data_IF_792523519571
#
_entry.id   IF_792523519571
#
_cell.length_a   1.000
_cell.length_b   1.000
_cell.length_c   1.000
_cell.angle_alpha   90.00
_cell.angle_beta   90.00
_cell.angle_gamma   90.00
#
_symmetry.space_group_name_H-M   'P 1'
#
loop_
_entity.id
_entity.type
_entity.pdbx_description
1 polymer ?
#
# COMPACT_ATOMS: atom_id res chain seq x y z
N UNK A 1 17.38 -29.59 -10.29
CA UNK A 1 15.87 -28.88 -9.80
C UNK A 1 15.70 -27.87 -10.70
N UNK A 2 16.65 -27.36 -11.50
CA UNK A 2 16.52 -26.25 -12.16
C UNK A 2 15.39 -26.46 -13.97
N UNK A 3 14.92 -27.94 -14.07
CA UNK A 3 14.87 -27.93 -15.11
C UNK A 3 13.40 -27.84 -15.61
N UNK A 4 12.43 -27.91 -14.86
CA UNK A 4 11.18 -26.46 -15.23
C UNK A 4 10.92 -25.02 -14.69
N UNK A 5 12.02 -24.64 -14.62
CA UNK A 5 11.85 -22.97 -14.50
C UNK A 5 12.77 -22.86 -15.91
N UNK A 6 12.18 -21.23 -16.25
CA UNK A 6 12.80 -20.63 -17.59
C UNK A 6 12.47 -19.36 -17.21
N UNK A 7 14.15 -18.87 -17.51
CA UNK A 7 15.05 -17.65 -17.03
C UNK A 7 14.63 -16.91 -18.08
N UNK A 8 14.13 -15.40 -17.38
CA UNK A 8 14.04 -14.00 -18.68
C UNK A 8 15.23 -13.11 -18.07
N UNK A 9 16.43 -14.06 -19.18
CA UNK A 9 17.83 -13.24 -18.89
C UNK A 9 17.60 -11.70 -18.72
N UNK A 10 16.45 -10.90 -19.54
CA UNK A 10 17.16 -10.00 -19.25
C UNK A 10 16.52 -8.75 -18.27
N UNK A 11 15.93 -9.58 -17.35
CA UNK A 11 15.16 -9.48 -16.24
C UNK A 11 15.98 -10.03 -14.65
N UNK A 12 16.31 -11.40 -15.13
CA UNK A 12 16.74 -12.62 -14.27
C UNK A 12 15.64 -13.11 -13.48
N UNK A 13 14.33 -13.03 -14.13
CA UNK A 13 13.04 -12.82 -13.20
C UNK A 13 12.87 -15.02 -13.78
N UNK A 14 12.41 -15.80 -12.85
CA UNK A 14 12.44 -16.97 -13.29
C UNK A 14 10.77 -17.88 -13.25
N UNK A 15 10.05 -18.19 -14.27
CA UNK A 15 9.21 -18.56 -15.02
C UNK A 15 8.83 -20.19 -14.52
N UNK A 16 7.57 -20.24 -14.07
CA UNK A 16 7.14 -22.09 -14.18
C UNK A 16 5.80 -22.39 -14.77
N UNK A 17 5.73 -22.46 -16.00
CA UNK A 17 4.29 -23.07 -16.20
C UNK A 17 3.79 -24.51 -16.21
N UNK A 18 2.96 -24.88 -15.49
CA UNK A 18 1.86 -25.88 -15.10
C UNK A 18 1.17 -26.17 -15.75
N UNK A 19 1.34 -26.76 -17.05
CA UNK A 19 0.39 -27.00 -18.69
C UNK A 19 -0.69 -28.13 -18.14
N UNK A 20 0.05 -29.25 -17.41
CA UNK A 20 -0.94 -30.33 -16.89
C UNK A 20 -1.86 -30.18 -15.85
N UNK A 21 -1.35 -29.43 -15.22
CA UNK A 21 -2.34 -29.20 -13.56
C UNK A 21 -3.60 -28.81 -14.04
N UNK A 22 -4.25 -29.25 -13.34
CA UNK A 22 -5.66 -29.04 -13.04
C UNK A 22 -6.29 -28.54 -11.86
N UNK A 23 -5.75 -26.92 -11.62
CA UNK A 23 -6.40 -26.76 -9.86
C UNK A 23 -7.09 -25.70 -10.01
N UNK A 24 -7.58 -25.79 -8.44
CA UNK A 24 -8.16 -23.85 -8.41
C UNK A 24 -7.27 -23.12 -8.11
N UNK A 25 -7.75 -21.93 -7.97
CA UNK A 25 -6.69 -20.65 -8.21
C UNK A 25 -6.08 -20.68 -6.74
N UNK A 26 -7.17 -21.16 -5.60
CA UNK A 26 -5.98 -20.87 -4.29
C UNK A 26 -5.12 -22.17 -4.56
N UNK A 27 -5.34 -23.27 -4.52
CA UNK A 27 -4.80 -24.61 -4.27
C UNK A 27 -3.39 -24.66 -5.53
N UNK A 28 -3.82 -23.46 -6.70
CA UNK A 28 -2.03 -23.23 -7.70
C UNK A 28 -1.87 -22.21 -7.00
N UNK A 29 -2.21 -21.00 -6.22
CA UNK A 29 -1.56 -20.29 -5.15
C UNK A 29 -0.61 -21.14 -3.80
N UNK A 30 -1.40 -21.99 -3.72
CA UNK A 30 -0.25 -22.65 -2.68
C UNK A 30 1.01 -23.54 -3.09
N UNK A 31 0.92 -24.14 -4.51
CA UNK A 31 1.39 -24.91 -4.70
C UNK A 31 3.03 -23.80 -5.49
N UNK A 32 2.55 -23.04 -5.98
CA UNK A 32 3.79 -22.12 -5.98
C UNK A 32 4.20 -21.26 -4.30
N UNK A 33 3.62 -21.03 -3.65
CA UNK A 33 3.88 -20.72 -2.32
C UNK A 33 4.80 -21.56 -1.50
N UNK A 34 4.45 -23.25 -1.41
CA UNK A 34 5.76 -24.35 -1.08
C UNK A 34 6.81 -24.54 -2.21
N UNK A 35 7.16 -23.61 -3.85
CA UNK A 35 8.36 -23.23 -4.29
C UNK A 35 8.85 -21.94 -3.51
N UNK A 36 8.68 -21.16 -2.63
CA UNK A 36 8.98 -20.47 -2.16
C UNK A 36 8.86 -19.14 -3.29
N UNK A 37 7.71 -19.43 -4.03
CA UNK A 37 7.43 -18.82 -5.09
C UNK A 37 5.71 -17.65 -4.74
N UNK A 38 5.29 -17.39 -5.61
CA UNK A 38 3.76 -16.58 -5.68
C UNK A 38 3.11 -16.59 -6.89
N UNK A 39 1.83 -16.59 -7.37
CA UNK A 39 1.25 -16.77 -8.88
C UNK A 39 1.32 -15.27 -9.04
N UNK A 40 1.68 -15.17 -10.69
CA UNK A 40 2.28 -14.39 -11.87
C UNK A 40 1.32 -12.91 -11.44
N UNK A 41 2.46 -11.67 -11.34
CA UNK A 41 2.32 -10.74 -11.38
C UNK A 41 2.65 -9.71 -12.70
N UNK A 42 2.05 -9.55 -13.78
CA UNK A 42 2.33 -8.85 -14.88
C UNK A 42 2.50 -7.23 -13.99
N UNK A 43 3.81 -6.42 -14.41
CA UNK A 43 3.90 -5.10 -13.57
C UNK A 43 4.16 -4.17 -14.66
N UNK A 44 4.86 -4.59 -15.75
CA UNK A 44 5.68 -4.19 -17.56
C UNK A 44 4.86 -5.00 -18.32
N UNK A 45 5.33 -3.70 -19.75
CA UNK A 45 4.56 -4.52 -21.02
C UNK A 45 5.70 -5.79 -21.58
N UNK A 46 7.24 -5.11 -21.22
CA UNK A 46 7.94 -6.13 -21.95
C UNK A 46 7.85 -7.56 -21.25
N UNK A 47 7.23 -7.55 -19.62
CA UNK A 47 7.35 -8.86 -18.94
C UNK A 47 5.76 -9.54 -20.11
N UNK A 48 4.63 -8.81 -20.12
CA UNK A 48 3.46 -9.42 -20.91
C UNK A 48 3.96 -9.87 -22.24
N UNK A 49 4.86 -9.21 -22.83
CA UNK A 49 4.82 -9.96 -24.25
C UNK A 49 6.05 -11.21 -23.89
N UNK A 50 6.89 -11.22 -23.10
CA UNK A 50 7.51 -12.22 -22.40
C UNK A 50 6.47 -13.27 -22.45
N UNK A 51 5.76 -13.13 -21.68
CA UNK A 51 4.94 -13.98 -21.00
C UNK A 51 3.86 -14.47 -22.00
N UNK A 52 3.18 -13.76 -23.06
CA UNK A 52 2.78 -14.45 -24.15
C UNK A 52 3.37 -14.69 -25.24
N UNK A 53 4.98 -15.09 -25.38
CA UNK A 53 5.58 -15.92 -26.42
C UNK A 53 5.93 -17.34 -25.67
N UNK A 54 6.04 -17.49 -24.29
CA UNK A 54 6.05 -18.24 -23.64
C UNK A 54 5.01 -19.21 -23.25
N UNK A 55 3.72 -18.51 -23.65
CA UNK A 55 2.40 -19.59 -22.84
C UNK A 55 1.79 -19.28 -24.81
N UNK A 56 2.80 -19.11 -26.10
CA UNK A 56 1.76 -19.09 -26.71
C UNK A 56 1.56 -20.24 -27.61
N UNK A 57 1.74 -22.03 -27.19
CA UNK A 57 2.04 -22.69 -27.20
C UNK A 57 0.79 -23.75 -27.15
N UNK A 58 0.40 -23.07 -25.95
CA UNK A 58 -0.49 -23.65 -25.35
C UNK A 58 -1.95 -23.11 -25.75
N UNK A 59 -2.65 -23.83 -26.08
CA UNK A 59 -4.72 -23.01 -26.64
C UNK A 59 -5.23 -23.29 -25.11
N UNK A 60 -4.95 -23.05 -24.57
CA UNK A 60 -5.05 -23.07 -23.17
C UNK A 60 -5.46 -21.65 -21.81
N UNK A 61 -5.91 -21.34 -20.69
CA UNK A 61 -5.55 -20.40 -20.17
C UNK A 61 -5.26 -21.20 -18.98
N UNK A 62 -4.24 -20.35 -18.16
CA UNK A 62 -3.81 -20.63 -17.04
C UNK A 62 -4.30 -19.76 -15.74
N UNK A 63 -3.40 -19.60 -14.33
CA UNK A 63 -4.20 -19.02 -13.03
C UNK A 63 -3.37 -17.29 -12.97
N UNK A 64 -3.20 -16.55 -13.41
CA UNK A 64 -2.70 -15.25 -12.50
C UNK A 64 -2.97 -15.11 -11.02
N UNK A 65 -1.86 -13.99 -10.59
CA UNK A 65 -2.54 -13.67 -8.85
C UNK A 65 -3.05 -12.60 -8.75
N UNK A 66 -3.76 -11.94 -10.49
CA UNK A 66 -4.94 -10.97 -9.88
C UNK A 66 -5.99 -11.67 -9.94
N UNK A 67 -6.39 -10.88 -8.68
CA UNK A 67 -7.86 -11.16 -7.70
C UNK A 67 -8.61 -9.73 -6.90
N UNK A 68 -9.55 -9.90 -6.88
CA UNK A 68 -10.38 -8.65 -5.85
C UNK A 68 -10.94 -9.80 -4.82
N UNK A 69 -10.30 -10.56 -3.87
CA UNK A 69 -10.54 -11.14 -2.88
C UNK A 69 -10.89 -10.32 -1.44
N UNK A 70 -10.06 -9.44 -1.76
CA UNK A 70 -10.49 -8.92 -0.46
C UNK A 70 -11.64 -7.48 -1.10
N UNK A 71 -12.57 -8.11 -0.24
CA UNK A 71 -14.01 -7.22 -0.46
C UNK A 71 -13.73 -5.70 0.24
N UNK A 72 -12.81 -5.17 0.30
CA UNK A 72 -12.95 -3.50 1.01
C UNK A 72 -11.82 -3.20 -0.28
N UNK A 73 -11.10 -3.81 -0.91
CA UNK A 73 -9.98 -3.28 -1.83
C UNK A 73 -10.49 -3.58 -3.35
N UNK A 74 -10.07 -3.26 -4.12
CA UNK A 74 -9.80 -3.37 -5.77
C UNK A 74 -8.94 -4.58 -6.32
N UNK A 75 -8.91 -4.65 -7.25
CA UNK A 75 -7.53 -5.34 -8.12
C UNK A 75 -6.27 -5.26 -7.45
N UNK A 76 -6.07 -6.52 -7.57
CA UNK A 76 -4.62 -6.75 -6.35
C UNK A 76 -3.96 -7.82 -6.75
N UNK A 77 -2.43 -7.82 -6.93
CA UNK A 77 -1.81 -9.30 -7.28
C UNK A 77 -1.62 -9.90 -5.57
N UNK A 78 -1.89 -11.17 -6.04
CA UNK A 78 -1.27 -12.02 -4.65
C UNK A 78 0.02 -11.88 -4.06
N UNK A 79 0.95 -11.46 -5.12
CA UNK A 79 2.26 -11.25 -4.42
C UNK A 79 2.94 -10.28 -4.19
N UNK A 80 1.80 -9.33 -3.62
CA UNK A 80 1.54 -7.56 -3.30
C UNK A 80 2.23 -6.75 -4.29
N UNK A 81 2.88 -7.32 -5.72
CA UNK A 81 2.95 -6.34 -6.83
C UNK A 81 2.14 -5.30 -6.97
N UNK A 82 2.51 -4.53 -7.85
CA UNK A 82 1.16 -3.31 -7.85
C UNK A 82 0.40 -3.26 -9.36
N UNK A 83 -0.65 -2.95 -8.98
CA UNK A 83 -1.00 -3.34 -10.04
C UNK A 83 -1.67 -2.09 -10.60
N UNK A 84 -0.48 -1.75 -11.48
CA UNK A 84 -0.10 -0.65 -12.26
C UNK A 84 -0.02 -0.78 -14.07
N UNK A 85 0.03 -2.48 -14.56
CA UNK A 85 -0.45 -2.60 -15.76
C UNK A 85 -1.92 -3.21 -16.15
N UNK A 86 -2.60 -2.71 -17.14
CA UNK A 86 -3.73 -3.46 -17.96
C UNK A 86 -3.72 -4.19 -18.70
N UNK A 87 -4.09 -5.72 -18.54
CA UNK A 87 -4.18 -6.32 -20.66
C UNK A 87 -5.56 -6.75 -20.25
N UNK A 88 -6.85 -6.17 -20.46
CA UNK A 88 -8.31 -6.66 -20.29
C UNK A 88 -8.23 -7.34 -21.78
N UNK A 89 -9.24 -8.43 -21.74
CA UNK A 89 -9.52 -8.85 -22.59
C UNK A 89 -11.00 -8.14 -23.16
N UNK A 90 -10.56 -7.58 -24.77
CA UNK A 90 -12.12 -6.72 -25.78
C UNK A 90 -13.46 -6.98 -24.72
N UNK A 91 -13.81 -8.26 -24.92
CA UNK A 91 -15.21 -8.72 -24.65
C UNK A 91 -15.48 -8.39 -22.81
N UNK A 92 -14.60 -7.69 -22.07
CA UNK A 92 -15.06 -7.35 -20.67
C UNK A 92 -14.68 -6.23 -20.64
N UNK A 93 -15.64 -5.03 -21.46
CA UNK A 93 -16.13 -3.81 -20.82
C UNK A 93 -16.92 -4.09 -19.31
N UNK A 94 -15.83 -4.13 -18.22
CA UNK A 94 -15.89 -4.55 -16.70
C UNK A 94 -16.11 -5.73 -16.67
N UNK A 95 -15.65 -6.64 -15.70
CA UNK A 95 -15.83 -8.14 -15.51
C UNK A 95 -16.68 -8.02 -14.22
N UNK A 96 -17.83 -8.73 -14.69
CA UNK A 96 -19.09 -9.01 -13.63
C UNK A 96 -18.20 -10.50 -12.94
N UNK A 97 -16.76 -10.85 -13.81
CA UNK A 97 -16.49 -12.41 -13.28
C UNK A 97 -15.34 -12.21 -12.63
N UNK A 98 -15.02 -12.72 -11.24
CA UNK A 98 -14.23 -12.74 -10.42
C UNK A 98 -12.90 -13.23 -10.44
N UNK A 99 -12.42 -13.49 -11.49
CA UNK A 99 -11.19 -13.95 -11.89
C UNK A 99 -10.77 -14.49 -13.14
N UNK A 100 -9.29 -13.74 -13.24
CA UNK A 100 -9.03 -14.08 -15.21
C UNK A 100 -7.65 -14.61 -15.00
N UNK A 101 -7.27 -15.20 -15.96
CA UNK A 101 -6.85 -16.42 -15.92
C UNK A 101 -4.83 -15.76 -16.50
N UNK A 102 -4.20 -16.53 -15.71
CA UNK A 102 -2.60 -17.25 -15.98
C UNK A 102 -1.96 -17.51 -15.27
N UNK A 103 -1.22 -18.58 -14.86
CA UNK A 103 -0.47 -19.00 -13.85
C UNK A 103 1.46 -19.00 -13.67
N UNK A 104 1.80 -18.32 -12.73
CA UNK A 104 3.82 -18.43 -13.04
C UNK A 104 3.99 -17.82 -11.67
N UNK A 105 5.12 -17.60 -11.91
CA UNK A 105 6.33 -17.60 -9.87
C UNK A 105 7.08 -15.67 -10.07
N UNK A 106 6.97 -15.13 -9.37
CA UNK A 106 8.14 -14.52 -9.42
C UNK A 106 9.38 -14.50 -7.83
N UNK A 107 10.45 -14.13 -7.72
CA UNK A 107 11.45 -14.69 -6.83
C UNK A 107 12.58 -13.68 -7.06
N UNK A 108 12.21 -12.19 -6.77
CA UNK A 108 13.62 -12.30 -5.38
C UNK A 108 12.84 -10.46 -4.74
N UNK A 109 13.65 -9.99 -3.69
CA UNK A 109 13.23 -9.03 -2.58
C UNK A 109 14.37 -8.32 -2.38
N UNK A 110 14.90 -6.96 -2.69
CA UNK A 110 15.29 -6.11 -1.77
C UNK A 110 14.77 -4.88 -2.04
N UNK A 111 14.67 -4.56 -0.84
CA UNK A 111 14.91 -2.48 -0.46
C UNK A 111 16.35 -2.29 0.71
N UNK A 112 16.57 -1.64 0.19
CA UNK A 112 18.01 -0.97 1.30
C UNK A 112 17.09 0.15 1.93
N UNK A 113 17.15 0.09 3.22
CA UNK A 113 16.22 1.22 3.87
C UNK A 113 17.71 2.20 4.01
N UNK A 114 17.66 3.58 3.59
CA UNK A 114 18.39 4.03 3.87
C UNK A 114 18.10 5.61 4.99
N UNK A 115 18.42 5.88 6.46
CA UNK A 115 17.68 6.34 7.16
C UNK A 115 17.34 7.18 7.19
N UNK A 116 15.75 7.43 6.98
CA UNK A 116 15.41 8.71 6.98
C UNK A 116 15.20 9.50 8.36
N UNK A 117 16.22 10.58 7.84
CA UNK A 117 16.76 11.35 8.72
C UNK A 117 14.76 13.02 9.10
N UNK A 118 14.91 13.14 10.57
CA UNK A 118 13.79 14.44 10.41
C UNK A 118 13.92 15.52 9.24
N UNK A 119 12.92 15.83 9.00
CA UNK A 119 13.14 17.13 7.56
C UNK A 119 11.94 17.88 8.24
N UNK A 120 12.45 19.95 7.67
CA UNK A 120 12.00 20.66 7.88
C UNK A 120 10.79 20.88 6.86
N UNK A 121 9.42 21.15 7.12
CA UNK A 121 8.94 21.36 5.60
C UNK A 121 8.42 23.39 6.38
N UNK A 122 7.85 23.91 4.99
CA UNK A 122 7.35 24.89 5.08
C UNK A 122 5.98 25.20 5.62
N UNK A 123 5.73 26.46 6.24
CA UNK A 123 4.12 26.46 6.86
C UNK A 123 3.47 25.63 5.76
N UNK A 124 2.54 25.22 6.36
CA UNK A 124 1.10 24.95 5.81
C UNK A 124 1.60 23.01 5.14
N UNK A 125 2.87 23.03 5.35
CA UNK A 125 2.87 21.51 5.01
C UNK A 125 3.43 20.37 6.06
N UNK A 126 3.23 19.40 5.67
CA UNK A 126 3.29 18.10 6.88
C UNK A 126 4.31 17.46 6.38
N UNK A 127 5.54 17.32 7.39
CA UNK A 127 6.84 16.29 7.16
C UNK A 127 6.13 14.81 7.01
N UNK A 128 6.62 13.81 6.40
CA UNK A 128 6.53 12.02 6.57
C UNK A 128 8.10 11.72 5.47
N UNK A 129 8.72 10.74 6.41
CA UNK A 129 9.26 9.92 5.57
C UNK A 129 10.23 10.77 4.88
N UNK A 130 10.86 11.49 4.95
CA UNK A 130 11.90 12.56 4.14
C UNK A 130 11.32 13.42 3.20
N UNK A 131 9.73 13.42 2.86
CA UNK A 131 9.42 14.46 2.24
C UNK A 131 8.51 15.13 3.05
N UNK A 132 7.53 16.25 2.23
CA UNK A 132 6.62 17.60 2.58
C UNK A 132 5.58 17.21 1.59
N UNK A 133 4.18 17.11 2.77
CA UNK A 133 3.04 17.03 2.11
C UNK A 133 1.78 17.69 2.24
N UNK A 134 0.88 18.32 1.13
CA UNK A 134 -0.04 19.66 1.35
C UNK A 134 -1.42 19.04 0.83
N UNK A 135 -2.51 18.97 1.53
CA UNK A 135 -3.66 19.33 0.84
C UNK A 135 -4.23 20.70 0.43
N UNK A 136 -4.33 20.49 -0.97
CA UNK A 136 -5.25 21.97 -1.58
C UNK A 136 -6.32 21.44 -1.96
N UNK A 137 -7.34 22.65 -0.65
CA UNK A 137 -8.92 21.88 -1.49
C UNK A 137 -9.70 23.20 -1.90
N UNK A 138 -8.67 24.02 -3.07
CA UNK A 138 -9.78 24.88 -4.17
C UNK A 138 -9.56 23.84 -5.50
N UNK A 139 -10.57 23.73 -5.59
CA UNK A 139 -10.89 22.86 -6.83
C UNK A 139 -10.26 23.13 -8.19
N UNK A 140 -9.41 22.19 -8.68
CA UNK A 140 -8.52 22.28 -10.65
C UNK A 140 -8.78 21.09 -10.73
N UNK A 141 -8.55 20.90 -12.19
CA UNK A 141 -8.64 19.66 -12.77
C UNK A 141 -7.30 19.24 -12.89
N UNK A 142 -7.16 18.16 -13.16
CA UNK A 142 -5.97 16.85 -12.44
C UNK A 142 -4.63 17.93 -13.64
N UNK A 143 -4.31 18.73 -14.90
CA UNK A 143 -3.31 19.16 -15.14
C UNK A 143 -3.07 20.46 -14.39
N UNK A 144 -4.50 21.49 -14.00
CA UNK A 144 -3.89 22.56 -13.54
C UNK A 144 -3.76 21.99 -11.77
N UNK A 145 -3.99 21.43 -11.14
CA UNK A 145 -3.29 20.79 -9.71
C UNK A 145 -2.31 20.33 -9.80
N UNK A 146 -1.59 19.72 -10.97
CA UNK A 146 -0.23 19.31 -11.39
C UNK A 146 0.67 20.80 -11.76
N UNK A 147 0.06 21.57 -12.58
CA UNK A 147 0.91 22.93 -12.58
C UNK A 147 0.83 23.40 -11.30
N UNK A 148 -0.10 23.58 -10.27
CA UNK A 148 -0.19 24.14 -9.01
C UNK A 148 0.81 23.92 -8.20
N UNK A 149 1.13 22.25 -8.12
CA UNK A 149 2.02 21.92 -7.15
C UNK A 149 3.68 21.97 -7.59
N UNK A 150 3.96 21.72 -9.29
CA UNK A 150 5.02 22.21 -9.44
C UNK A 150 5.64 23.95 -9.17
N UNK A 151 4.29 24.61 -9.15
CA UNK A 151 4.79 26.17 -8.66
C UNK A 151 5.03 26.69 -7.35
N UNK A 152 4.91 25.15 -6.51
CA UNK A 152 5.17 25.46 -5.13
C UNK A 152 6.72 24.50 -5.22
N UNK A 153 7.10 24.46 -5.87
CA UNK A 153 8.73 23.23 -6.15
C UNK A 153 8.34 21.90 -5.86
N UNK A 154 6.47 21.22 -6.25
CA UNK A 154 6.23 19.98 -5.91
C UNK A 154 6.05 19.38 -7.13
N UNK A 155 5.04 18.22 -7.16
CA UNK A 155 4.41 17.51 -7.62
C UNK A 155 3.08 17.02 -7.26
N UNK A 156 2.05 16.57 -8.10
CA UNK A 156 1.17 16.02 -7.17
C UNK A 156 1.70 14.82 -6.83
N UNK A 157 1.16 14.22 -5.21
CA UNK A 157 1.82 13.33 -4.78
C UNK A 157 1.91 11.99 -5.38
N UNK A 158 2.57 11.35 -5.00
CA UNK A 158 3.42 10.00 -5.40
C UNK A 158 2.95 9.23 -4.34
N UNK A 159 2.91 7.68 -4.16
CA UNK A 159 2.55 7.03 -2.59
C UNK A 159 3.48 5.87 -3.52
N UNK A 160 4.41 5.35 -2.50
CA UNK A 160 5.24 4.62 -2.39
C UNK A 160 5.15 3.09 -1.47
N UNK A 161 4.25 3.37 -0.83
CA UNK A 161 4.43 2.89 0.61
C UNK A 161 2.59 2.42 1.33
N UNK A 162 2.62 1.68 1.96
CA UNK A 162 1.43 0.95 2.97
C UNK A 162 1.75 2.60 3.90
N UNK A 163 3.02 2.91 4.41
CA UNK A 163 2.87 3.62 5.74
C UNK A 163 2.93 5.51 4.71
N UNK A 164 3.40 5.85 3.91
CA UNK A 164 2.99 6.93 3.08
C UNK A 164 1.67 6.53 2.74
N UNK A 165 0.83 5.89 2.62
CA UNK A 165 -0.32 6.06 2.30
C UNK A 165 -1.47 6.53 3.38
N UNK A 166 -0.86 5.06 4.66
CA UNK A 166 -1.45 5.52 6.04
C UNK A 166 -1.81 6.95 6.64
N UNK A 167 -0.19 7.45 6.20
CA UNK A 167 -0.16 8.85 6.50
C UNK A 167 -1.04 9.68 5.83
N UNK A 168 -1.00 9.78 4.12
CA UNK A 168 -2.33 10.94 3.74
C UNK A 168 -3.66 10.66 4.53
N UNK A 169 -3.90 9.78 4.80
CA UNK A 169 -5.66 9.17 5.53
C UNK A 169 -5.42 9.62 6.62
N UNK A 170 -4.28 8.98 7.59
CA UNK A 170 -4.53 9.66 9.13
C UNK A 170 -4.07 10.82 9.65
N UNK A 171 -3.10 11.44 8.73
CA UNK A 171 -2.56 12.15 9.73
C UNK A 171 -2.47 13.64 9.06
N UNK A 172 -2.37 13.96 7.04
CA UNK A 172 -2.50 14.57 6.61
C UNK A 172 -3.72 15.84 6.72
N UNK A 173 -4.74 15.33 7.42
CA UNK A 173 -5.89 16.13 7.34
C UNK A 173 -6.86 15.65 6.30
N UNK A 174 -7.00 14.27 5.79
CA UNK A 174 -7.95 13.94 4.72
C UNK A 174 -9.22 13.78 5.20
N UNK A 175 -10.36 13.49 4.93
CA UNK A 175 -11.84 13.90 5.18
C UNK A 175 -12.48 12.61 4.11
N UNK A 176 -13.15 11.44 4.82
CA UNK A 176 -14.03 10.34 3.40
C UNK A 176 -14.91 11.48 2.62
N UNK A 177 -15.47 12.28 2.69
CA UNK A 177 -15.80 13.52 2.06
C UNK A 177 -15.35 13.91 0.95
N UNK A 178 -14.21 13.76 0.92
CA UNK A 178 -13.30 14.81 0.11
C UNK A 178 -12.52 13.41 -1.08
N UNK A 179 -12.85 14.02 -2.33
CA UNK A 179 -11.88 13.35 -3.38
C UNK A 179 -10.81 14.31 -3.76
N UNK A 180 -9.86 13.67 -3.76
CA UNK A 180 -8.39 14.45 -3.76
C UNK A 180 -7.28 13.74 -4.99
N UNK A 181 -6.80 14.62 -5.62
CA UNK A 181 -5.96 14.55 -7.01
C UNK A 181 -4.71 13.95 -6.38
N UNK A 182 -4.22 12.80 -6.92
CA UNK A 182 -2.98 12.07 -6.72
C UNK A 182 -2.29 12.33 -8.29
N UNK A 183 -0.86 12.07 -8.37
CA UNK A 183 -0.24 11.80 -9.35
C UNK A 183 -0.30 10.92 -10.59
N UNK A 184 -0.92 9.49 -10.01
CA UNK A 184 -0.88 8.34 -10.82
C UNK A 184 -1.96 8.87 -12.06
N UNK A 185 -1.67 7.99 -13.31
CA UNK A 185 -2.12 8.12 -14.30
C UNK A 185 -1.87 7.64 -15.39
N UNK A 186 -2.32 7.44 -16.35
CA UNK A 186 -1.94 6.50 -17.43
C UNK A 186 -2.23 7.39 -18.87
N UNK A 187 -2.35 8.90 -18.91
CA UNK A 187 -2.39 9.74 -19.87
C UNK A 187 -1.57 9.78 -21.18
N UNK A 188 0.04 8.58 -20.73
CA UNK A 188 1.07 8.87 -21.59
C UNK A 188 1.14 7.75 -22.42
N UNK A 189 0.60 6.56 -21.98
CA UNK A 189 0.66 5.35 -22.24
C UNK A 189 -1.04 4.69 -21.64
N UNK A 190 -1.72 4.48 -22.63
CA UNK A 190 -3.06 3.86 -22.13
C UNK A 190 -2.77 2.36 -21.42
N UNK A 191 -3.71 2.10 -19.99
CA UNK A 191 -3.51 1.11 -19.07
C UNK A 191 -2.09 0.38 -18.94
N UNK A 192 -1.40 1.74 -18.35
CA UNK A 192 -0.24 1.63 -18.03
C UNK A 192 -0.18 2.74 -17.28
N UNK A 193 -0.12 2.69 -16.16
CA UNK A 193 -0.10 3.74 -14.54
C UNK A 193 1.64 4.09 -14.52
N UNK A 194 1.61 5.35 -14.38
CA UNK A 194 3.02 5.93 -13.96
C UNK A 194 2.18 7.42 -12.83
N UNK A 195 3.86 7.26 -11.90
CA UNK A 195 3.75 8.66 -11.44
C UNK A 195 3.95 9.96 -12.16
N UNK A 196 3.17 11.33 -11.90
CA UNK A 196 3.61 12.28 -12.81
C UNK A 196 4.76 13.01 -12.45
N UNK A 197 5.14 12.76 -11.26
CA UNK A 197 7.03 13.31 -10.65
C UNK A 197 8.33 11.86 -11.28
N UNK A 198 7.97 10.99 -12.15
CA UNK A 198 8.34 10.17 -12.89
C UNK A 198 9.49 9.19 -11.23
N UNK A 199 8.86 8.96 -10.68
CA UNK A 199 9.36 8.06 -9.56
C UNK A 199 8.02 6.86 -10.07
N UNK A 200 8.94 5.70 -9.71
CA UNK A 200 8.33 4.33 -9.66
C UNK A 200 6.96 3.90 -8.94
N UNK A 201 6.14 3.37 -9.62
CA UNK A 201 5.07 2.86 -9.00
C UNK A 201 4.91 1.37 -8.71
N UNK A 202 5.63 1.84 -7.14
CA UNK A 202 6.20 0.16 -5.91
C UNK A 202 4.70 -0.01 -5.09
N UNK A 203 3.68 0.72 -5.21
CA UNK A 203 2.16 0.37 -4.00
C UNK A 203 1.27 1.09 -5.36
N UNK A 204 -0.14 0.17 -4.96
CA UNK A 204 -0.77 0.40 -5.54
C UNK A 204 -2.06 0.28 -4.62
N UNK A 205 -3.54 1.51 -4.25
CA UNK A 205 -3.89 0.79 -3.30
C UNK A 205 -5.71 0.52 -3.99
N UNK A 206 -6.01 0.32 -4.84
CA UNK A 206 -7.16 0.57 -5.43
C UNK A 206 -8.89 0.58 -4.70
N UNK A 207 -9.81 1.44 -4.89
CA UNK A 207 -10.87 1.08 -4.31
C UNK A 207 -11.91 -0.26 -5.29
N UNK A 208 -12.45 -0.46 -4.85
CA UNK A 208 -13.40 -1.77 -5.14
C UNK A 208 -14.00 -1.54 -7.20
N UNK A 209 -13.21 -2.62 -7.56
CA UNK A 209 -13.58 -2.57 -9.04
C UNK A 209 -13.04 -1.53 -9.87
N UNK A 210 -12.23 -0.62 -9.34
CA UNK A 210 -10.78 0.01 -10.11
C UNK A 210 -9.51 -0.48 -10.29
N UNK A 211 -9.09 -0.16 -11.17
CA UNK A 211 -9.13 0.50 -12.39
C UNK A 211 -10.16 0.18 -13.03
N UNK A 212 -11.50 1.41 -13.63
CA UNK A 212 -12.60 0.82 -14.82
C UNK A 212 -11.90 1.78 -15.58
N UNK A 213 -12.56 1.25 -17.39
CA UNK A 213 -12.32 2.44 -18.46
C UNK A 213 -13.64 2.08 -18.99
N UNK A 214 -14.85 2.66 -18.62
CA UNK A 214 -16.34 2.36 -18.74
C UNK A 214 -16.31 3.23 -20.46
N UNK A 215 -15.75 4.32 -20.30
CA UNK A 215 -15.51 5.09 -21.31
C UNK A 215 -14.45 5.58 -22.08
N UNK A 216 -13.23 5.31 -21.41
CA UNK A 216 -11.75 5.32 -22.12
C UNK A 216 -11.23 7.19 -21.54
N UNK A 217 -12.12 7.65 -20.83
CA UNK A 217 -11.28 8.91 -20.39
C UNK A 217 -10.97 8.82 -18.53
N UNK A 218 -11.14 8.37 -18.29
CA UNK A 218 -11.07 7.81 -16.75
C UNK A 218 -9.41 7.51 -16.40
N UNK A 219 -8.39 8.76 -16.88
CA UNK A 219 -7.23 8.27 -17.08
C UNK A 219 -6.14 8.86 -16.00
N UNK A 220 -7.52 9.64 -15.31
CA UNK A 220 -6.05 10.40 -13.64
C UNK A 220 -7.18 9.49 -12.39
N UNK A 221 -5.77 9.61 -11.40
CA UNK A 221 -6.48 8.92 -9.80
C UNK A 221 -6.61 10.01 -9.21
N UNK A 222 -7.88 9.54 -8.10
CA UNK A 222 -8.44 9.91 -6.98
C UNK A 222 -8.10 9.37 -5.84
N UNK A 223 -7.75 9.90 -5.14
CA UNK A 223 -8.05 9.40 -3.08
C UNK A 223 -9.51 9.95 -3.04
N UNK A 224 -9.84 8.90 -2.20
CA UNK A 224 -11.84 9.12 -2.17
C UNK A 224 -12.01 7.98 -0.87
N UNK A 225 -13.14 8.42 -0.31
CA UNK A 225 -14.21 7.77 0.30
C UNK A 225 -13.26 7.40 2.07
N UNK A 226 -14.38 6.64 2.61
CA UNK A 226 -13.69 6.23 4.04
C UNK A 226 -12.07 5.54 4.04
N UNK A 227 -11.80 5.00 3.50
CA UNK A 227 -10.81 4.31 3.46
C UNK A 227 -9.34 5.28 2.48
N UNK A 228 -9.93 6.35 2.16
CA UNK A 228 -9.17 6.85 0.72
C UNK A 228 -7.98 5.79 -0.21
N UNK A 229 -9.01 5.05 -0.54
CA UNK A 229 -8.69 4.18 -1.68
C UNK A 229 -8.80 4.81 -3.02
N UNK A 230 -8.23 4.55 -4.06
CA UNK A 230 -7.49 5.16 -5.11
C UNK A 230 -8.96 4.57 -6.41
N UNK A 231 -9.52 5.46 -6.73
CA UNK A 231 -10.19 5.36 -8.45
C UNK A 231 -9.37 6.52 -9.64
N UNK A 232 -9.72 5.39 -10.48
CA UNK A 232 -9.93 6.69 -11.82
C UNK A 232 -11.16 7.15 -12.08
N UNK A 233 -10.66 8.33 -12.66
CA UNK A 233 -11.55 9.45 -12.67
C UNK A 233 -11.45 10.46 -14.26
N UNK A 234 -12.51 11.32 -14.44
CA UNK A 234 -11.86 12.19 -15.46
C UNK A 234 -11.31 13.88 -15.27
N UNK A 235 -9.95 13.51 -16.09
CA UNK A 235 -9.39 14.41 -15.73
C UNK A 235 -9.68 15.59 -15.80
N UNK A 236 -10.68 16.04 -16.19
CA UNK A 236 -11.09 17.09 -16.12
C UNK A 236 -12.24 17.92 -14.85
N UNK A 237 -12.28 16.95 -14.36
CA UNK A 237 -12.96 17.12 -13.04
C UNK A 237 -12.60 18.11 -12.16
N UNK A 238 -12.90 19.02 -11.65
CA UNK A 238 -12.57 20.56 -10.59
C UNK A 238 -12.75 19.50 -8.91
N UNK A 239 -11.15 19.22 -8.85
CA UNK A 239 -11.60 18.39 -6.96
C UNK A 239 -10.24 19.31 -6.19
N UNK A 240 -10.22 19.05 -5.42
CA UNK A 240 -9.14 19.11 -4.25
C UNK A 240 -7.98 18.42 -5.19
N UNK A 241 -6.77 18.69 -4.27
CA UNK A 241 -5.50 17.87 -4.93
C UNK A 241 -4.46 17.84 -3.89
N UNK A 242 -3.22 16.44 -3.64
CA UNK A 242 -2.75 16.65 -2.60
C UNK A 242 -0.77 16.46 -3.56
N UNK A 243 -0.41 17.82 -2.53
CA UNK A 243 1.23 18.30 -3.32
C UNK A 243 2.08 17.25 -2.66
N UNK A 244 3.15 16.91 -3.16
CA UNK A 244 4.47 16.14 -2.36
C UNK A 244 5.60 17.16 -2.90
N UNK A 245 6.20 17.48 -2.21
CA UNK A 245 7.65 18.51 -2.32
C UNK A 245 9.04 17.84 -1.58
N UNK A 246 10.22 17.43 -2.05
CA UNK A 246 11.54 17.71 -1.11
C UNK A 246 11.34 18.78 -0.27
N UNK A 247 11.48 18.55 1.10
CA UNK A 247 11.98 19.67 2.04
C UNK A 247 12.80 20.78 1.91
N UNK A 248 12.56 21.84 2.63
CA UNK A 248 13.54 23.07 2.32
C UNK A 248 15.01 22.35 2.88
N UNK A 249 14.98 21.98 3.48
CA UNK A 249 16.08 21.53 4.25
C UNK A 249 16.59 20.51 4.67
N UNK A 250 17.67 19.45 5.14
CA UNK A 250 17.65 18.15 5.93
C UNK A 250 18.30 18.85 7.42
N UNK A 251 17.30 18.20 8.16
CA UNK A 251 17.85 18.88 9.82
C UNK A 251 18.87 18.32 10.70
N UNK A 252 20.35 19.30 10.74
CA UNK A 252 21.21 18.75 11.68
C UNK A 252 21.09 17.92 13.00
N UNK A 253 19.37 18.51 13.34
CA UNK A 253 18.89 18.33 15.03
C UNK A 253 18.03 17.20 14.82
N UNK A 254 18.26 15.66 15.56
CA UNK A 254 16.88 15.21 16.13
C UNK A 254 15.79 16.04 16.47
N UNK A 255 14.99 16.41 16.11
CA UNK A 255 14.04 17.57 16.64
C UNK A 255 12.85 16.49 16.98
N UNK A 256 12.66 16.53 18.36
CA UNK A 256 11.60 15.52 18.79
C UNK A 256 10.54 16.59 18.85
N UNK A 257 9.76 16.38 17.79
CA UNK A 257 8.76 16.87 17.34
C UNK A 257 7.80 16.78 18.71
N UNK A 258 7.65 18.21 19.64
CA UNK A 258 6.30 18.24 21.09
C UNK A 258 5.59 18.45 20.36
N UNK A 259 4.30 16.96 19.87
CA UNK A 259 3.21 17.41 19.86
C UNK A 259 2.36 17.44 21.15
N UNK A 260 1.34 18.56 20.92
CA UNK A 260 0.87 19.46 22.09
C UNK A 260 0.12 18.63 22.74
N UNK A 261 0.42 18.26 24.16
CA UNK A 261 -0.45 17.29 25.03
C UNK A 261 -0.27 16.41 25.28
N UNK A 262 1.01 15.91 24.73
CA UNK A 262 2.10 14.60 24.27
C UNK A 262 3.42 14.78 25.67
N UNK A 263 3.44 13.78 25.81
CA UNK A 263 5.41 13.80 26.40
C UNK A 263 6.41 13.68 24.90
N UNK A 264 7.40 14.52 25.71
CA UNK A 264 8.47 14.16 24.71
C UNK A 264 8.56 12.87 24.09
N UNK A 265 8.82 12.51 22.84
CA UNK A 265 8.85 11.55 21.76
C UNK A 265 7.51 11.05 21.43
N UNK A 266 6.40 11.39 21.87
CA UNK A 266 5.12 10.72 21.92
C UNK A 266 4.65 11.50 20.98
N UNK A 267 4.07 10.66 20.08
CA UNK A 267 2.59 11.10 18.56
C UNK A 267 1.37 11.20 19.02
N UNK A 268 0.66 11.89 18.57
CA UNK A 268 -0.72 12.40 18.77
C UNK A 268 -1.55 12.07 18.34
N UNK A 269 -2.61 10.99 18.48
CA UNK A 269 -3.24 11.06 17.50
C UNK A 269 -4.90 10.84 18.23
N UNK A 270 -5.94 11.14 17.64
CA UNK A 270 -7.16 11.38 18.38
C UNK A 270 -6.57 12.27 19.99
N UNK A 271 -7.29 11.54 20.96
CA UNK A 271 -7.04 12.05 22.45
C UNK A 271 -5.89 11.02 23.24
N UNK A 272 -5.33 10.22 22.35
CA UNK A 272 -4.42 9.26 22.71
C UNK A 272 -3.09 9.76 22.11
N UNK A 273 -1.74 9.51 23.11
CA UNK A 273 -0.36 9.64 22.49
C UNK A 273 0.13 8.06 22.56
N UNK A 274 1.21 8.11 21.40
CA UNK A 274 2.11 6.61 21.03
C UNK A 274 2.89 6.65 21.02
N UNK A 275 3.84 5.68 21.27
CA UNK A 275 5.45 5.60 21.13
C UNK A 275 5.98 4.12 20.82
N UNK A 276 7.07 4.30 19.93
CA UNK A 276 7.46 2.85 19.63
C UNK A 276 8.72 3.00 19.76
N UNK A 277 8.58 1.66 20.92
CA UNK A 277 9.66 1.09 21.78
C UNK A 277 11.44 1.33 20.84
N UNK A 278 12.37 1.74 21.72
CA UNK A 278 13.55 2.03 20.85
C UNK A 278 14.27 0.91 20.34
N UNK A 279 14.15 -0.29 21.16
CA UNK A 279 14.77 -1.63 21.32
C UNK A 279 13.89 -2.89 20.98
N UNK A 280 14.23 -4.29 20.46
CA UNK A 280 13.30 -5.13 20.31
C UNK A 280 13.51 -5.73 21.82
N UNK A 281 11.96 -5.83 22.00
CA UNK A 281 11.79 -6.74 23.87
C UNK A 281 10.92 -8.12 23.29
N UNK A 282 10.72 -8.94 24.07
CA UNK A 282 9.96 -9.87 24.31
C UNK A 282 8.37 -9.03 24.51
N UNK A 283 7.00 -9.72 24.36
CA UNK A 283 5.70 -9.16 24.79
C UNK A 283 5.66 -8.68 26.31
N UNK A 284 6.49 -9.70 27.37
CA UNK A 284 6.37 -9.31 28.33
C UNK A 284 6.62 -8.41 29.06
N UNK A 285 8.13 -7.82 28.26
CA UNK A 285 9.25 -6.90 28.71
C UNK A 285 8.09 -5.75 28.08
N UNK A 286 8.18 -5.77 27.01
CA UNK A 286 7.46 -5.21 26.35
C UNK A 286 6.40 -3.98 26.96
N UNK A 287 5.37 -5.05 27.76
CA UNK A 287 4.00 -5.39 28.38
C UNK A 287 4.27 -3.94 29.53
N UNK A 288 5.86 -4.37 30.63
CA UNK A 288 6.34 -3.89 31.79
C UNK A 288 6.80 -2.41 31.81
N UNK A 289 7.54 -2.49 30.77
CA UNK A 289 7.86 -1.15 29.86
C UNK A 289 7.05 -0.07 29.92
N UNK A 290 5.53 -0.55 29.39
CA UNK A 290 4.84 0.46 28.87
C UNK A 290 4.07 0.62 30.33
N UNK A 291 3.79 -0.39 31.31
CA UNK A 291 3.14 -0.25 32.07
C UNK A 291 4.19 0.57 33.75
N UNK A 292 5.31 0.26 33.26
CA UNK A 292 6.31 1.61 34.03
C UNK A 292 6.71 3.30 33.23
N UNK A 293 5.38 3.30 32.32
CA UNK A 293 5.83 4.61 31.70
C UNK A 293 4.46 5.15 32.33
N UNK A 294 3.69 4.55 32.69
CA UNK A 294 2.24 4.83 33.10
C UNK A 294 1.06 4.82 31.66
N UNK A 295 1.43 3.92 30.68
CA UNK A 295 1.14 3.46 29.21
C UNK A 295 0.61 1.70 29.42
N UNK A 296 -0.25 1.37 28.48
CA UNK A 296 0.12 0.25 27.89
C UNK A 296 0.28 0.12 26.97
N UNK A 297 0.66 -1.48 26.15
CA UNK A 297 0.82 -1.46 24.67
C UNK A 297 -0.45 -1.15 24.25
N UNK A 298 -0.49 -0.28 22.78
CA UNK A 298 -1.12 0.11 22.01
C UNK A 298 -2.68 -1.32 21.95
N UNK A 299 -3.79 -0.04 21.97
CA UNK A 299 -5.19 -1.00 21.23
C UNK A 299 -4.96 -0.89 20.01
N UNK A 300 -6.35 -1.25 19.43
CA UNK A 300 -6.46 -0.97 18.16
C UNK A 300 -7.86 -0.56 18.74
N UNK A 301 -8.88 0.43 17.93
CA UNK A 301 -10.24 0.49 18.80
C UNK A 301 -10.96 0.49 17.29
N UNK A 302 -10.34 0.97 16.31
CA UNK A 302 -10.48 1.47 14.99
C UNK A 302 -9.80 1.24 13.95
N UNK A 303 -10.01 1.43 12.24
CA UNK A 303 -9.65 1.41 11.56
C UNK A 303 -8.78 2.73 11.27
N UNK A 304 -8.85 3.64 11.82
CA UNK A 304 -8.26 4.81 11.39
C UNK A 304 -6.83 4.87 12.47
N UNK A 305 -7.09 4.56 13.76
CA UNK A 305 -6.05 4.30 14.32
C UNK A 305 -5.10 3.23 13.74
N UNK A 306 -5.33 1.51 13.65
CA UNK A 306 -4.94 0.89 12.50
C UNK A 306 -3.95 1.56 11.95
N UNK A 307 -4.48 2.55 10.66
CA UNK A 307 -3.70 3.38 10.04
C UNK A 307 -2.92 3.85 10.05
N UNK A 308 -2.84 4.93 11.12
CA UNK A 308 -2.05 5.89 11.95
C UNK A 308 -0.54 5.01 12.89
N UNK A 309 -0.97 3.74 13.36
CA UNK A 309 -0.01 2.80 13.90
C UNK A 309 1.02 2.40 12.53
N UNK A 310 0.80 1.79 10.94
CA UNK A 310 1.28 1.78 10.28
C UNK A 310 2.26 2.86 9.89
N UNK A 311 1.78 4.26 9.56
CA UNK A 311 2.45 5.37 9.26
C UNK A 311 3.23 5.66 10.32
N UNK A 312 3.28 5.51 11.59
CA UNK A 312 4.14 5.41 13.09
C UNK A 312 5.16 4.65 12.59
N UNK A 313 4.93 3.17 12.47
CA UNK A 313 6.07 2.14 12.77
C UNK A 313 6.45 2.09 11.03
N UNK A 314 5.70 2.45 10.18
CA UNK A 314 6.20 1.72 9.06
C UNK A 314 7.57 2.51 8.26
N UNK A 315 8.33 3.64 9.16
CA UNK A 315 9.48 4.22 9.14
C UNK A 315 10.75 3.21 9.50
N UNK A 316 10.77 2.27 10.13
CA UNK A 316 11.33 1.42 10.99
C UNK A 316 11.58 0.61 10.17
N UNK A 317 12.79 -0.15 10.23
CA UNK A 317 13.29 -1.02 9.47
C UNK A 317 12.71 -2.71 10.17
N UNK A 318 12.25 -2.75 11.00
CA UNK A 318 12.01 -3.78 12.08
C UNK A 318 10.50 -4.84 11.31
N UNK A 319 10.54 -5.98 11.32
CA UNK A 319 9.22 -6.31 11.11
C UNK A 319 8.10 -6.71 11.24
N UNK A 320 8.18 -6.77 12.64
CA UNK A 320 7.26 -6.82 13.87
C UNK A 320 7.69 -5.35 15.25
N UNK A 321 5.86 -5.47 15.21
CA UNK A 321 6.02 -4.39 16.35
C UNK A 321 4.69 -5.35 17.37
N UNK A 322 5.21 -5.21 18.87
CA UNK A 322 3.97 -5.83 19.98
C UNK A 322 3.10 -4.37 20.12
N UNK A 323 1.79 -4.83 19.99
CA UNK A 323 0.46 -4.58 20.34
C UNK A 323 0.01 -5.29 21.40
N UNK A 324 -1.21 -4.75 22.34
CA UNK A 324 -1.21 -5.52 23.65
C UNK A 324 -2.55 -6.26 23.34
N UNK A 325 -2.75 -6.84 21.70
CA UNK A 325 -3.41 -8.02 22.00
C UNK A 325 -3.27 -9.44 22.19
N UNK A 326 -3.63 -10.31 23.37
CA UNK A 326 -3.51 -11.69 23.98
C UNK A 326 -3.94 -12.17 24.01
N UNK A 327 -3.95 -13.51 24.15
CA UNK A 327 -4.50 -14.99 24.60
C UNK A 327 -4.20 -15.60 25.74
N UNK A 328 -2.82 -14.84 26.24
CA UNK A 328 -2.35 -15.29 27.34
C UNK A 328 -3.08 -15.62 28.70
N UNK A 329 -4.08 -15.05 29.07
CA UNK A 329 -4.92 -15.22 30.34
C UNK A 329 -6.27 -16.69 29.57
N UNK A 330 -6.37 -16.47 28.73
CA UNK A 330 -7.89 -17.73 28.44
C UNK A 330 -7.23 -17.79 26.67
N UNK A 331 -6.87 -19.36 26.35
CA UNK A 331 -6.02 -19.60 25.66
C UNK A 331 -7.24 -19.67 24.02
N UNK A 332 -8.45 -19.61 24.50
CA UNK A 332 -9.38 -19.26 23.32
C UNK A 332 -9.65 -18.07 23.10
N UNK A 333 -9.44 -17.11 23.97
CA UNK A 333 -10.45 -15.57 23.81
C UNK A 333 -9.13 -14.89 23.95
N UNK A 334 -9.16 -13.36 22.96
CA UNK A 334 -8.07 -12.32 22.89
C UNK A 334 -8.62 -11.44 23.62
N UNK A 335 -7.91 -10.94 24.56
CA UNK A 335 -7.86 -9.55 24.96
C UNK A 335 -6.89 -8.20 24.86
N UNK A 336 -7.14 -7.47 25.11
CA UNK A 336 -6.16 -6.08 25.51
C UNK A 336 -5.53 -6.38 26.80
N UNK A 337 -4.41 -5.87 26.44
CA UNK A 337 -3.68 -5.78 27.65
C UNK A 337 -4.19 -4.77 29.35
N UNK A 338 -5.39 -3.86 28.69
CA UNK A 338 -5.69 -3.07 29.29
C UNK A 338 -7.00 -3.28 29.93
N UNK A 339 -7.46 -4.66 29.59
CA UNK A 339 -8.34 -5.29 29.97
C UNK A 339 -9.98 -5.40 29.27
N UNK A 340 -10.04 -4.73 28.17
CA UNK A 340 -10.54 -3.98 27.19
C UNK A 340 -11.29 -5.25 26.27
N UNK A 341 -12.22 -5.57 26.00
CA UNK A 341 -12.60 -6.51 24.20
C UNK A 341 -12.11 -5.50 22.92
N UNK A 342 -11.59 -6.96 22.63
CA UNK A 342 -11.33 -6.26 20.83
C UNK A 342 -12.72 -6.08 19.99
N UNK A 343 -13.16 -4.85 19.76
CA UNK A 343 -14.21 -4.05 18.92
C UNK A 343 -13.72 -3.94 17.63
N UNK A 344 -12.28 -4.37 17.15
CA UNK A 344 -11.91 -3.90 15.79
C UNK A 344 -10.74 -4.80 15.69
N UNK A 345 -10.69 -5.41 14.69
CA UNK A 345 -9.84 -6.75 14.40
C UNK A 345 -9.21 -6.20 12.88
N UNK A 346 -8.00 -6.74 12.56
CA UNK A 346 -6.94 -6.44 11.54
C UNK A 346 -5.79 -7.72 11.58
N UNK A 347 -6.57 -8.99 11.54
CA UNK A 347 -5.87 -10.25 11.37
C UNK A 347 -5.32 -10.40 9.93
N UNK A 348 -3.82 -10.79 9.68
CA UNK A 348 -3.46 -11.24 8.77
C UNK A 348 -3.84 -12.47 8.22
N UNK A 349 -3.96 -12.87 6.95
CA UNK A 349 -4.44 -13.62 6.68
C UNK A 349 -3.80 -15.59 7.45
N UNK A 350 -5.04 -16.31 7.80
CA UNK A 350 -5.00 -17.38 8.25
C UNK A 350 -4.22 -17.48 9.86
N UNK A 351 -4.92 -15.85 10.17
CA UNK A 351 -4.68 -15.63 11.82
C UNK A 351 -6.07 -15.11 12.33
N UNK A 352 -6.27 -15.81 13.76
CA UNK A 352 -4.85 -16.16 14.70
C UNK A 352 -4.78 -17.42 14.45
N UNK A 353 -5.48 -18.58 13.83
CA UNK A 353 -5.49 -19.92 13.57
C UNK A 353 -6.53 -20.10 14.15
N UNK A 354 -6.36 -21.82 14.33
CA UNK A 354 -7.76 -22.43 14.83
C UNK A 354 -7.21 -22.96 16.29
#
# INVERSE_FOLDING_TARGET
TERFWTEDVSTGIHYQINSESALTWHQARKSCQQQNAELLSITETQEQAYIRELTKKFGYAFWIGLNTLNFNSGWQWSGGSPFRYLNWAPVLKSPLSSVLYYSLVLKNCSLILEELRPVKCTHGWRPYAGHCYSIQREPKTWKDALISCKKQDGDLASVHSIAEYSFLVSQLGYKPTEDLWLGLNDLKAHFYFEWSDGTPVTFTKWQRRHPTYRNGLEDCTVMKGQDGYWATDVCDKQLGYICKKNPSSQSSEKETIKDPGCQKGWKRYGLHCYLVGPAPLTFSEANKTCEQSTAYLATVESRMEQTFLISLTGLRSEKYFWIGLSNTEEQESFRWTNGESPHFTHWNMAMPGK
#
